data_IF_509524659431
#
_entry.id   IF_509524659431
#
_cell.length_a   1.000
_cell.length_b   1.000
_cell.length_c   1.000
_cell.angle_alpha   90.00
_cell.angle_beta   90.00
_cell.angle_gamma   90.00
#
_symmetry.space_group_name_H-M   'P 1'
#
loop_
_entity.id
_entity.type
_entity.pdbx_description
1 polymer ?
#
# COMPACT_ATOMS: atom_id res chain seq x y z
N UNK A 1 22.43 24.89 27.80
CA UNK A 1 21.69 25.43 26.62
C UNK A 1 22.34 24.88 25.70
N UNK A 2 22.53 23.55 25.17
CA UNK A 2 22.79 22.98 24.02
C UNK A 2 22.24 22.64 22.95
N UNK A 3 22.91 23.51 21.60
CA UNK A 3 22.46 23.96 21.06
C UNK A 3 22.05 22.63 19.64
N UNK A 4 20.67 22.91 18.98
CA UNK A 4 20.13 21.42 18.23
C UNK A 4 20.95 22.19 16.83
N UNK A 5 21.68 20.99 15.99
CA UNK A 5 21.55 21.16 14.78
C UNK A 5 20.77 20.90 14.27
N UNK A 6 19.70 21.30 13.25
CA UNK A 6 19.22 21.18 12.28
C UNK A 6 20.36 20.27 10.93
N UNK A 7 20.26 19.13 10.60
CA UNK A 7 21.05 19.10 9.44
C UNK A 7 19.59 19.06 8.51
N UNK A 8 19.49 20.15 7.29
CA UNK A 8 18.91 19.87 6.70
C UNK A 8 19.41 19.03 5.80
N UNK A 9 19.08 17.87 5.22
CA UNK A 9 19.84 17.01 3.72
C UNK A 9 19.15 17.21 2.96
N UNK A 10 19.51 18.23 2.27
CA UNK A 10 18.92 18.53 0.57
C UNK A 10 19.21 17.23 -0.34
N UNK A 11 18.08 16.36 -0.33
CA UNK A 11 17.98 15.07 -1.47
C UNK A 11 18.03 15.71 -2.85
N UNK A 12 18.60 16.26 -3.84
CA UNK A 12 18.98 16.93 -4.86
C UNK A 12 18.63 15.13 -6.09
N UNK A 13 17.18 15.08 -6.04
CA UNK A 13 17.11 13.79 -7.11
C UNK A 13 17.33 14.35 -8.62
N UNK A 14 18.31 14.01 -9.53
CA UNK A 14 18.81 14.33 -10.64
C UNK A 14 17.29 13.33 -11.65
N UNK A 15 16.87 14.29 -11.94
CA UNK A 15 15.83 13.92 -12.75
C UNK A 15 17.18 13.86 -14.61
N UNK A 16 17.04 12.30 -14.60
CA UNK A 16 17.61 12.46 -15.78
C UNK A 16 16.94 12.89 -17.03
N UNK A 17 16.65 13.69 -17.91
CA UNK A 17 16.26 13.98 -19.30
C UNK A 17 15.31 12.52 -20.05
N UNK A 18 14.38 12.66 -19.56
CA UNK A 18 13.71 11.15 -20.76
C UNK A 18 13.87 11.56 -22.14
N UNK A 19 14.40 10.57 -23.39
CA UNK A 19 14.18 10.80 -24.56
C UNK A 19 12.94 11.10 -24.59
N UNK A 20 12.69 12.07 -25.73
CA UNK A 20 11.26 12.63 -26.85
C UNK A 20 10.67 11.27 -27.16
N UNK A 21 10.17 10.32 -26.67
CA UNK A 21 9.21 9.23 -27.45
C UNK A 21 8.42 9.58 -28.33
N UNK A 22 8.17 9.06 -28.95
CA UNK A 22 7.04 8.37 -29.93
C UNK A 22 5.23 8.68 -29.22
N UNK A 23 4.60 9.53 -30.06
CA UNK A 23 2.89 9.59 -29.58
C UNK A 23 2.87 8.60 -29.17
N UNK A 24 2.35 8.18 -28.09
CA UNK A 24 1.78 6.70 -27.38
C UNK A 24 0.14 6.87 -27.71
N UNK A 25 -0.56 6.45 -28.14
CA UNK A 25 -1.98 6.13 -28.52
C UNK A 25 -3.01 6.83 -27.49
N UNK A 26 -4.04 7.08 -27.87
CA UNK A 26 -4.79 7.59 -26.78
C UNK A 26 -5.39 6.57 -25.52
N UNK A 27 -5.70 6.89 -24.29
CA UNK A 27 -6.02 5.80 -23.43
C UNK A 27 -7.20 4.68 -23.79
N UNK A 28 -6.76 3.67 -24.12
CA UNK A 28 -8.23 2.43 -24.24
C UNK A 28 -9.44 2.90 -23.39
N UNK A 29 -10.69 3.23 -23.94
CA UNK A 29 -12.11 3.09 -23.07
C UNK A 29 -11.80 2.05 -22.37
N UNK A 30 -12.83 2.38 -21.70
CA UNK A 30 -12.78 1.03 -20.33
C UNK A 30 -13.63 1.58 -19.42
N UNK A 31 -15.03 1.06 -19.58
CA UNK A 31 -16.42 1.44 -18.88
C UNK A 31 -16.67 0.49 -17.79
N UNK A 32 -15.62 -0.39 -18.02
CA UNK A 32 -16.12 -1.55 -16.28
C UNK A 32 -15.39 -1.06 -15.12
N UNK A 33 -15.98 -1.43 -14.05
CA UNK A 33 -15.36 -1.14 -12.71
C UNK A 33 -14.68 -2.72 -12.31
N UNK A 34 -13.88 -2.72 -11.39
CA UNK A 34 -12.93 -3.67 -10.75
C UNK A 34 -13.62 -3.93 -9.25
N UNK A 35 -13.52 -5.02 -9.20
CA UNK A 35 -13.86 -5.38 -7.49
C UNK A 35 -12.38 -5.98 -7.47
N UNK A 36 -11.71 -5.92 -5.81
CA UNK A 36 -10.47 -6.25 -5.50
C UNK A 36 -10.47 -6.80 -4.33
N UNK A 37 -10.28 -8.00 -4.12
CA UNK A 37 -9.59 -8.82 -2.76
C UNK A 37 -8.07 -9.07 -2.39
N UNK A 38 -7.66 -7.93 -1.17
CA UNK A 38 -6.31 -8.40 -0.95
C UNK A 38 -6.42 -8.91 0.15
N UNK A 39 -5.47 -10.14 0.73
CA UNK A 39 -5.05 -10.78 1.81
C UNK A 39 -3.37 -10.88 1.85
N UNK A 40 -3.01 -10.21 3.26
CA UNK A 40 -1.91 -9.96 3.71
C UNK A 40 -1.57 -10.34 5.01
N UNK A 41 -0.38 -11.68 4.65
CA UNK A 41 -0.58 -12.14 6.37
C UNK A 41 0.99 -12.69 6.49
N UNK A 42 1.54 -12.71 7.19
CA UNK A 42 2.94 -13.28 7.75
C UNK A 42 3.37 -14.63 7.84
N UNK A 43 2.23 -15.87 8.22
CA UNK A 43 1.95 -17.38 8.00
C UNK A 43 2.77 -17.27 6.21
N UNK A 44 2.65 -16.48 5.35
CA UNK A 44 3.49 -17.08 4.39
C UNK A 44 4.85 -16.54 4.10
N UNK A 45 5.22 -16.10 5.32
CA UNK A 45 6.99 -16.16 5.70
C UNK A 45 7.26 -17.01 6.73
N UNK A 46 6.49 -17.89 7.83
CA UNK A 46 6.56 -18.32 8.88
C UNK A 46 6.59 -17.89 9.94
N UNK A 47 5.99 -16.53 10.39
CA UNK A 47 6.17 -15.97 10.81
C UNK A 47 5.36 -15.02 12.18
N UNK A 48 4.62 -15.09 13.01
CA UNK A 48 2.95 -14.51 13.62
C UNK A 48 4.02 -13.06 14.47
N UNK A 49 3.88 -11.84 13.93
CA UNK A 49 4.58 -10.55 14.94
C UNK A 49 4.41 -9.60 13.78
N UNK A 50 4.72 -8.53 14.46
CA UNK A 50 4.67 -7.01 14.08
C UNK A 50 3.38 -6.76 13.47
N UNK A 51 3.99 -7.08 11.80
CA UNK A 51 2.28 -7.08 10.74
C UNK A 51 1.80 -8.31 10.46
N UNK A 52 0.88 -8.93 11.71
CA UNK A 52 0.38 -10.29 10.60
C UNK A 52 -0.91 -10.40 9.77
N UNK A 53 -1.38 -9.84 9.93
CA UNK A 53 -2.28 -9.62 8.96
C UNK A 53 -2.88 -8.38 8.29
N UNK A 54 -3.28 -8.48 7.07
CA UNK A 54 -3.99 -7.26 6.14
C UNK A 54 -5.02 -7.51 5.56
N UNK A 55 -6.29 -7.18 5.56
CA UNK A 55 -7.51 -7.49 4.39
C UNK A 55 -8.18 -5.96 3.89
N UNK A 56 -8.17 -6.08 2.49
CA UNK A 56 -8.77 -5.19 1.96
C UNK A 56 -10.05 -5.68 0.99
N UNK A 57 -11.25 -4.96 0.54
CA UNK A 57 -11.64 -4.91 -0.53
C UNK A 57 -11.88 -3.75 -0.73
N UNK A 58 -11.53 -3.65 -2.11
CA UNK A 58 -11.75 -2.43 -2.93
C UNK A 58 -12.54 -2.67 -3.72
N UNK A 59 -13.74 -1.42 -4.90
CA UNK A 59 -14.36 -1.20 -5.92
C UNK A 59 -13.39 0.02 -6.31
N UNK A 60 -13.32 -0.44 -7.32
CA UNK A 60 -12.73 1.05 -8.82
C UNK A 60 -13.92 1.08 -9.66
N UNK A 61 -14.47 2.33 -9.83
CA UNK A 61 -14.94 2.27 -11.26
C UNK A 61 -14.34 2.03 -12.47
N UNK A 62 -14.84 2.08 -13.59
CA UNK A 62 -14.45 2.49 -15.07
C UNK A 62 -14.16 3.78 -15.33
N UNK A 63 -13.18 3.94 -16.25
CA UNK A 63 -13.33 5.53 -16.74
C UNK A 63 -15.12 6.40 -16.90
N UNK A 64 -14.67 7.59 -15.86
CA UNK A 64 -16.18 7.98 -15.87
C UNK A 64 -16.01 9.98 -15.58
N UNK A 65 -16.94 10.65 -16.37
CA UNK A 65 -16.42 11.80 -15.94
C UNK A 65 -16.56 11.95 -14.69
N UNK A 66 -15.78 12.64 -13.60
CA UNK A 66 -15.82 13.01 -12.27
C UNK A 66 -16.78 13.88 -12.28
N UNK A 67 -17.52 14.19 -10.83
CA UNK A 67 -18.62 14.90 -10.19
C UNK A 67 -18.11 15.36 -8.81
N UNK A 68 -18.84 16.75 -8.26
CA UNK A 68 -18.22 17.04 -6.82
C UNK A 68 -16.95 17.02 -6.46
N UNK A 69 -17.07 16.67 -5.19
CA UNK A 69 -15.25 16.29 -4.97
C UNK A 69 -14.72 15.92 -5.68
N UNK A 70 -15.17 14.47 -6.67
CA UNK A 70 -14.06 13.60 -6.98
C UNK A 70 -13.53 14.81 -8.53
N UNK A 71 -14.28 16.03 -8.93
CA UNK A 71 -14.15 16.67 -10.12
C UNK A 71 -12.96 17.89 -9.26
N UNK A 72 -13.14 17.87 -8.27
CA UNK A 72 -11.91 19.01 -7.56
C UNK A 72 -10.58 18.30 -7.52
N UNK A 73 -10.25 17.28 -6.81
CA UNK A 73 -9.30 16.14 -6.54
C UNK A 73 -8.86 16.19 -8.10
N UNK A 74 -9.53 15.39 -8.87
CA UNK A 74 -9.36 15.29 -9.95
C UNK A 74 -8.40 16.60 -10.76
N UNK A 75 -9.38 17.64 -11.36
CA UNK A 75 -8.79 18.65 -12.00
C UNK A 75 -7.97 19.42 -11.33
N UNK A 76 -8.20 19.83 -10.22
CA UNK A 76 -8.16 21.04 -9.42
C UNK A 76 -6.72 20.62 -8.40
N UNK A 77 -6.47 19.76 -8.30
CA UNK A 77 -5.59 18.95 -6.94
C UNK A 77 -4.66 18.10 -7.93
N UNK A 78 -4.94 17.32 -8.65
CA UNK A 78 -4.35 16.43 -9.60
C UNK A 78 -3.39 16.75 -11.15
N UNK A 79 -4.36 17.78 -11.42
CA UNK A 79 -4.10 18.36 -12.69
C UNK A 79 -4.43 17.77 -14.04
N UNK A 80 -5.81 17.16 -13.88
CA UNK A 80 -6.21 16.09 -15.09
C UNK A 80 -6.90 17.13 -16.21
N UNK A 81 -6.33 16.99 -17.26
CA UNK A 81 -6.35 17.68 -18.69
C UNK A 81 -7.84 16.65 -19.37
N UNK A 82 -8.26 17.12 -20.33
CA UNK A 82 -9.60 16.83 -21.18
C UNK A 82 -9.19 15.47 -21.39
N UNK A 83 -8.00 15.00 -21.87
CA UNK A 83 -7.36 13.82 -21.97
C UNK A 83 -7.30 12.67 -20.97
N UNK A 84 -7.25 13.17 -19.49
CA UNK A 84 -7.10 12.76 -18.29
C UNK A 84 -8.12 11.02 -18.11
N UNK A 85 -8.03 10.29 -18.13
CA UNK A 85 -8.44 8.80 -17.58
C UNK A 85 -8.63 9.21 -16.27
N UNK A 86 -10.16 9.21 -15.43
CA UNK A 86 -10.72 9.21 -14.12
C UNK A 86 -11.28 7.98 -13.30
N UNK A 87 -11.01 7.46 -12.60
CA UNK A 87 -12.03 6.59 -11.54
C UNK A 87 -11.50 7.03 -10.46
N UNK A 88 -13.19 6.64 -9.91
CA UNK A 88 -13.34 6.57 -8.17
C UNK A 88 -13.11 5.76 -7.63
N UNK A 89 -13.09 5.14 -6.65
CA UNK A 89 -12.91 3.93 -5.57
C UNK A 89 -13.06 4.18 -4.29
N UNK A 90 -14.02 2.85 -3.92
CA UNK A 90 -14.22 2.82 -2.27
C UNK A 90 -13.91 1.66 -1.96
N UNK A 91 -13.01 1.93 -0.43
CA UNK A 91 -12.58 0.67 0.00
C UNK A 91 -13.27 0.30 1.60
N UNK A 92 -12.90 -1.12 1.89
CA UNK A 92 -13.16 -1.39 3.54
C UNK A 92 -11.39 -2.06 3.53
N UNK A 93 -10.95 -1.63 4.81
CA UNK A 93 -9.45 -2.18 4.69
C UNK A 93 -8.97 -2.82 6.65
N UNK A 94 -8.77 -3.69 7.09
CA UNK A 94 -8.37 -4.31 8.30
C UNK A 94 -7.09 -4.59 8.41
N UNK A 95 -6.71 -3.65 9.64
CA UNK A 95 -4.73 -4.24 9.70
C UNK A 95 -5.04 -4.82 11.31
N UNK A 96 -4.02 -5.64 11.58
CA UNK A 96 -3.44 -6.54 12.56
C UNK A 96 -2.04 -6.10 12.90
N UNK A 97 -1.66 -5.73 14.25
CA UNK A 97 -0.25 -6.00 14.53
C UNK A 97 -0.16 -6.74 15.78
N UNK A 98 0.78 -7.00 16.15
CA UNK A 98 1.05 -8.08 17.24
C UNK A 98 2.58 -7.97 18.04
N UNK A 99 2.97 -8.19 18.76
CA UNK A 99 4.43 -7.98 19.16
C UNK A 99 4.88 -9.85 19.12
N UNK A 100 6.32 -10.06 18.78
CA UNK A 100 6.38 -11.34 18.86
C UNK A 100 6.07 -12.55 19.82
N UNK A 101 6.22 -12.18 20.83
CA UNK A 101 5.72 -12.68 21.99
C UNK A 101 4.02 -13.16 22.78
N UNK A 102 3.16 -14.01 21.37
CA UNK A 102 1.50 -13.52 21.64
C UNK A 102 1.03 -14.74 22.72
N UNK A 103 1.79 -15.18 23.56
CA UNK A 103 1.31 -15.72 24.42
C UNK A 103 1.95 -15.35 26.04
N UNK A 104 2.37 -14.01 25.72
CA UNK A 104 2.56 -13.05 27.00
C UNK A 104 1.14 -11.96 26.87
N UNK A 105 0.77 -12.18 28.38
CA UNK A 105 -0.46 -11.39 29.02
C UNK A 105 0.22 -9.98 29.56
N UNK A 106 1.25 -10.11 29.93
CA UNK A 106 1.79 -8.93 30.61
C UNK A 106 2.35 -7.46 29.22
N UNK A 107 2.47 -6.17 29.24
CA UNK A 107 2.92 -5.50 28.38
C UNK A 107 4.15 -5.57 28.28
N UNK A 108 4.40 -5.55 26.54
CA UNK A 108 5.61 -6.40 26.41
C UNK A 108 6.14 -4.67 25.12
N UNK A 109 7.28 -3.86 26.35
CA UNK A 109 7.49 -1.99 25.99
C UNK A 109 8.52 -2.82 25.07
N UNK A 110 9.27 -3.55 24.70
CA UNK A 110 10.91 -4.12 23.54
C UNK A 110 9.77 -4.20 22.83
N UNK A 111 8.78 -4.71 22.41
CA UNK A 111 8.18 -5.42 21.20
C UNK A 111 7.35 -4.44 20.37
N UNK A 112 6.81 -4.60 18.85
CA UNK A 112 5.51 -4.10 18.51
C UNK A 112 4.17 -3.52 19.29
N UNK A 113 3.37 -2.68 19.76
CA UNK A 113 1.87 -2.86 20.37
C UNK A 113 1.37 -3.64 19.85
N UNK A 114 0.72 -4.24 20.19
CA UNK A 114 -0.75 -4.66 19.71
C UNK A 114 -1.76 -3.41 19.33
N UNK A 115 -2.26 -3.49 18.04
CA UNK A 115 -2.56 -2.74 17.54
C UNK A 115 -4.41 -3.50 16.50
N UNK A 116 -5.51 -3.31 16.49
CA UNK A 116 -5.90 -3.23 15.10
C UNK A 116 -6.50 -2.13 14.50
N UNK A 117 -6.75 -1.79 13.13
CA UNK A 117 -7.02 -0.19 12.26
C UNK A 117 -7.89 -1.09 11.18
N UNK A 118 -9.25 -0.60 11.07
CA UNK A 118 -10.19 -0.57 10.70
C UNK A 118 -10.79 0.55 10.55
N UNK A 119 -11.01 0.59 8.68
CA UNK A 119 -10.90 1.78 7.99
C UNK A 119 -11.56 2.19 6.70
N UNK A 120 -12.72 2.92 6.52
CA UNK A 120 -13.19 3.17 5.00
C UNK A 120 -11.95 3.38 4.20
N UNK A 121 -12.48 3.60 3.10
CA UNK A 121 -11.49 4.27 1.82
C UNK A 121 -11.95 4.95 0.82
N UNK A 122 -11.83 6.11 0.27
CA UNK A 122 -12.44 6.75 -0.82
C UNK A 122 -11.44 7.34 -1.77
N UNK A 123 -10.92 6.53 -2.51
CA UNK A 123 -9.71 7.31 -3.95
C UNK A 123 -10.44 7.75 -5.44
N UNK A 124 -9.13 8.80 -5.91
CA UNK A 124 -9.64 9.41 -6.80
C UNK A 124 -8.16 9.00 -7.69
N UNK A 125 -8.37 7.97 -8.92
CA UNK A 125 -7.25 8.09 -9.60
C UNK A 125 -7.29 8.95 -10.98
N UNK A 126 -5.80 9.83 -11.37
CA UNK A 126 -5.75 10.02 -12.66
C UNK A 126 -5.12 9.18 -13.27
N UNK A 127 -5.32 8.81 -14.63
CA UNK A 127 -4.54 8.22 -15.29
C UNK A 127 -4.28 9.24 -16.91
N UNK A 128 -2.78 9.26 -17.09
CA UNK A 128 -2.35 10.17 -17.91
C UNK A 128 -1.53 9.59 -18.37
N UNK A 129 -1.14 10.13 -19.83
CA UNK A 129 -0.28 9.53 -20.69
C UNK A 129 0.90 9.00 -20.11
N UNK A 130 1.71 9.53 -19.32
CA UNK A 130 2.95 9.33 -18.83
C UNK A 130 2.82 9.43 -17.25
N UNK A 131 1.70 9.27 -16.83
CA UNK A 131 1.76 9.04 -15.14
C UNK A 131 0.50 8.38 -14.43
N UNK A 132 0.04 7.62 -13.25
CA UNK A 132 -0.43 7.57 -12.92
C UNK A 132 -0.52 8.50 -11.29
N UNK A 133 -1.83 9.39 -10.91
CA UNK A 133 -1.82 9.94 -9.77
C UNK A 133 -2.75 9.11 -8.92
N UNK A 134 -2.93 9.23 -7.65
CA UNK A 134 -3.67 8.47 -6.52
C UNK A 134 -4.10 9.64 -5.07
N UNK A 135 -5.11 9.96 -5.14
CA UNK A 135 -5.04 10.55 -3.81
C UNK A 135 -5.67 9.70 -2.93
N UNK A 136 -5.75 9.15 -1.97
CA UNK A 136 -6.59 8.25 -0.85
C UNK A 136 -6.60 8.87 0.12
N UNK A 137 -7.94 9.48 0.78
CA UNK A 137 -8.62 9.15 2.06
C UNK A 137 -8.89 8.32 2.61
N UNK A 138 -8.14 7.49 3.85
CA UNK A 138 -8.61 6.67 5.02
C UNK A 138 -9.26 7.58 6.00
N UNK A 139 -10.34 6.83 6.77
CA UNK A 139 -11.13 7.47 7.78
C UNK A 139 -11.28 5.68 8.64
N UNK A 140 -11.34 6.07 9.98
CA UNK A 140 -11.42 4.54 10.82
C UNK A 140 -11.74 4.85 12.01
N UNK A 141 -10.86 3.48 12.82
CA UNK A 141 -10.60 3.60 14.30
C UNK A 141 -9.69 2.41 14.58
N UNK A 142 -8.35 3.06 14.86
CA UNK A 142 -7.69 2.47 16.16
C UNK A 142 -7.63 2.02 17.23
N UNK A 143 -7.49 0.70 17.28
CA UNK A 143 -7.20 0.07 18.86
C UNK A 143 -8.46 -1.06 18.91
N UNK A 144 -9.20 -1.35 20.13
CA UNK A 144 -10.16 -2.18 20.16
C UNK A 144 -11.19 -1.97 20.04
N UNK A 145 -11.99 -0.85 19.31
CA UNK A 145 -12.76 -0.64 18.29
C UNK A 145 -12.93 -1.43 17.09
N UNK A 146 -11.51 -1.42 16.91
CA UNK A 146 -11.49 -2.17 15.19
C UNK A 146 -11.59 -3.93 15.33
N UNK A 147 -11.65 -4.47 16.66
CA UNK A 147 -11.91 -5.93 16.82
C UNK A 147 -10.70 -6.84 15.98
N UNK A 148 -9.61 -6.63 16.73
CA UNK A 148 -8.49 -6.97 15.78
C UNK A 148 -7.69 -8.22 16.79
N UNK A 149 -8.22 -8.32 18.26
CA UNK A 149 -8.43 -9.68 19.11
C UNK A 149 -9.28 -10.58 18.40
N UNK A 150 -10.66 -10.24 18.22
CA UNK A 150 -11.60 -11.52 17.70
C UNK A 150 -11.72 -11.66 16.67
N UNK A 151 -10.55 -10.91 15.48
CA UNK A 151 -10.37 -11.13 14.21
C UNK A 151 -9.32 -12.17 14.52
N UNK A 152 -7.98 -12.19 15.02
CA UNK A 152 -6.68 -13.04 15.37
C UNK A 152 -7.37 -14.03 15.66
N UNK A 153 -7.79 -14.65 16.97
CA UNK A 153 -8.16 -15.40 17.83
C UNK A 153 -9.38 -16.38 16.77
N UNK A 154 -10.39 -15.96 16.11
CA UNK A 154 -10.85 -17.17 15.41
C UNK A 154 -10.32 -17.35 14.42
N UNK A 155 -9.48 -16.70 13.76
CA UNK A 155 -8.41 -17.17 12.34
C UNK A 155 -7.66 -18.24 13.39
N UNK A 156 -6.92 -17.88 14.29
CA UNK A 156 -6.31 -19.16 14.86
C UNK A 156 -7.00 -20.25 15.22
N UNK A 157 -8.27 -19.93 15.82
CA UNK A 157 -8.73 -21.28 16.24
C UNK A 157 -9.31 -21.73 15.09
N UNK A 158 -9.70 -20.98 13.81
CA UNK A 158 -10.09 -21.84 12.46
C UNK A 158 -9.04 -23.25 12.02
N UNK A 159 -7.85 -22.04 12.12
CA UNK A 159 -6.59 -22.95 11.75
C UNK A 159 -5.58 -23.66 12.63
N UNK A 160 -6.20 -24.29 13.61
CA UNK A 160 -5.28 -25.03 15.29
C UNK A 160 -4.32 -23.99 15.61
N UNK A 161 -4.24 -22.74 15.41
CA UNK A 161 -3.19 -21.77 15.74
C UNK A 161 -3.55 -21.71 17.55
N UNK A 162 -2.39 -20.97 17.77
CA UNK A 162 -2.07 -20.85 19.55
C UNK A 162 -2.86 -19.77 19.47
N UNK A 163 -4.04 -19.32 20.91
CA UNK A 163 -4.21 -17.63 20.91
C UNK A 163 -3.17 -16.63 21.35
N UNK A 164 -3.70 -15.82 20.85
CA UNK A 164 -3.23 -14.58 21.55
C UNK A 164 -3.65 -13.53 22.49
N UNK A 165 -3.55 -13.70 23.44
CA UNK A 165 -3.69 -13.66 25.17
C UNK A 165 -2.87 -12.01 25.47
N UNK A 166 -2.43 -11.17 24.99
CA UNK A 166 -2.03 -10.04 25.13
C UNK A 166 -3.01 -9.14 24.59
N UNK A 167 -3.66 -8.98 24.20
CA UNK A 167 -4.96 -8.14 23.76
C UNK A 167 -5.48 -6.95 24.39
N UNK A 168 -5.26 -7.29 25.96
CA UNK A 168 -5.74 -6.38 26.92
C UNK A 168 -4.83 -5.05 26.61
N UNK A 169 -3.56 -5.23 26.47
CA UNK A 169 -2.21 -4.41 26.20
C UNK A 169 -2.24 -3.98 24.65
N UNK A 170 -3.16 -3.64 24.16
CA UNK A 170 -2.93 -2.84 22.82
C UNK A 170 -3.77 -1.29 22.86
N UNK A 171 -2.57 -0.33 21.78
CA UNK A 171 -3.21 0.83 21.15
C UNK A 171 -4.68 0.95 22.00
N UNK A 172 -4.93 2.27 22.57
CA UNK A 172 -6.38 2.84 23.07
C UNK A 172 -7.03 2.96 21.64
N UNK A 173 -8.65 3.00 21.83
CA UNK A 173 -9.60 3.78 20.73
C UNK A 173 -9.28 5.10 20.36
N UNK A 174 -8.83 5.48 19.16
CA UNK A 174 -8.50 6.35 18.53
C UNK A 174 -9.49 6.22 16.83
N UNK A 175 -10.04 7.75 16.97
CA UNK A 175 -10.49 7.79 15.43
C UNK A 175 -9.38 8.36 14.46
N UNK A 176 -9.30 7.90 13.00
CA UNK A 176 -8.27 7.51 12.43
C UNK A 176 -8.33 8.06 11.27
N UNK A 177 -7.41 9.11 10.39
CA UNK A 177 -7.17 9.08 9.24
C UNK A 177 -6.08 9.37 8.78
N UNK A 178 -5.79 8.95 7.34
CA UNK A 178 -4.93 9.09 6.72
C UNK A 178 -5.30 9.70 4.92
N UNK A 179 -4.41 10.81 4.70
CA UNK A 179 -4.44 11.61 3.46
C UNK A 179 -3.73 10.81 3.21
N UNK A 180 -3.35 10.47 1.44
CA UNK A 180 -2.33 10.07 0.63
C UNK A 180 -2.18 10.45 -0.59
N UNK A 181 -0.91 10.76 -1.07
CA UNK A 181 -1.26 10.73 -2.51
C UNK A 181 0.27 10.20 -2.80
N UNK A 182 -0.13 9.36 -4.31
CA UNK A 182 0.77 8.87 -4.45
C UNK A 182 1.05 8.90 -6.49
N UNK A 183 1.98 8.83 -6.86
CA UNK A 183 2.07 9.05 -7.98
C UNK A 183 3.26 8.27 -8.60
N UNK A 184 2.40 7.02 -9.79
CA UNK A 184 3.89 6.41 -10.30
C UNK A 184 3.84 7.35 -12.16
N UNK A 185 5.03 7.33 -12.12
CA UNK A 185 5.90 7.19 -13.51
C UNK A 185 5.82 6.51 -14.78
N UNK A 186 5.30 7.09 -15.80
CA UNK A 186 4.91 5.45 -16.42
C UNK A 186 6.64 4.52 -17.08
N UNK A 187 6.58 3.63 -17.76
CA UNK A 187 7.32 3.08 -17.77
C UNK A 187 8.73 3.26 -18.87
N UNK A 188 9.47 3.81 -18.68
CA UNK A 188 10.60 4.74 -19.52
C UNK A 188 11.26 3.48 -21.42
N UNK A 189 10.69 2.08 -20.70
CA UNK A 189 11.11 1.65 -21.66
C UNK A 189 10.22 0.55 -22.18
N UNK A 190 10.12 -0.22 -23.44
CA UNK A 190 9.26 -1.20 -23.57
C UNK A 190 10.28 -1.89 -24.82
N UNK A 191 10.72 -3.02 -24.20
CA UNK A 191 11.76 -4.03 -25.03
C UNK A 191 11.17 -5.13 -25.21
N UNK A 192 10.89 -5.77 -26.60
CA UNK A 192 10.38 -6.44 -27.27
C UNK A 192 9.52 -6.37 -28.53
N UNK A 193 9.05 -7.67 -28.88
CA UNK A 193 8.51 -7.61 -30.13
C UNK A 193 7.22 -8.55 -30.08
N UNK A 194 5.86 -8.68 -30.28
CA UNK A 194 5.06 -9.54 -29.70
C UNK A 194 4.12 -9.74 -28.23
N UNK A 195 4.51 -8.35 -27.40
CA UNK A 195 3.22 -8.58 -26.14
C UNK A 195 4.24 -8.94 -25.33
N UNK A 196 5.65 -9.19 -25.56
CA UNK A 196 6.49 -9.65 -24.38
C UNK A 196 7.13 -8.46 -23.95
N UNK A 197 7.70 -7.98 -22.84
CA UNK A 197 8.74 -6.72 -23.03
C UNK A 197 9.32 -6.66 -21.36
N UNK A 198 9.79 -5.56 -20.93
CA UNK A 198 10.19 -5.11 -19.90
C UNK A 198 10.16 -3.87 -19.55
N UNK A 199 9.97 -3.48 -18.38
CA UNK A 199 9.63 -2.28 -17.85
C UNK A 199 10.02 -1.59 -16.42
N UNK A 200 10.41 -0.18 -16.06
CA UNK A 200 11.01 0.09 -15.31
C UNK A 200 9.90 1.61 -14.66
N UNK A 201 9.09 1.58 -13.61
CA UNK A 201 8.05 2.23 -13.17
C UNK A 201 8.93 2.85 -11.67
N UNK A 202 9.26 4.38 -11.37
CA UNK A 202 9.64 5.04 -10.65
C UNK A 202 8.29 5.44 -10.03
N UNK A 203 8.10 5.23 -8.44
CA UNK A 203 6.69 5.87 -7.48
C UNK A 203 7.27 6.79 -6.80
N UNK A 204 6.76 7.63 -6.47
CA UNK A 204 6.76 8.38 -5.41
C UNK A 204 5.51 8.72 -4.50
N UNK A 205 4.96 9.54 -3.15
CA UNK A 205 3.97 9.32 -2.57
C UNK A 205 3.96 9.82 -1.16
N UNK A 206 3.23 10.10 -0.31
CA UNK A 206 3.44 10.91 0.83
C UNK A 206 1.92 10.43 1.34
N UNK A 207 1.87 10.72 2.62
CA UNK A 207 0.76 10.38 3.70
C UNK A 207 1.16 11.33 5.02
N UNK A 208 -0.14 12.05 5.17
CA UNK A 208 -0.36 12.65 6.48
C UNK A 208 -1.63 12.48 7.06
N UNK A 209 -1.53 12.34 8.30
CA UNK A 209 -2.57 11.87 9.62
C UNK A 209 -2.20 11.36 10.60
N UNK A 210 -3.10 11.04 11.55
CA UNK A 210 -2.86 10.62 12.81
C UNK A 210 -2.64 9.14 12.79
N UNK A 211 -2.95 8.54 12.03
CA UNK A 211 -2.67 7.03 12.07
C UNK A 211 -1.18 7.22 11.03
N UNK A 212 -1.06 7.56 10.15
CA UNK A 212 0.29 7.05 9.98
C UNK A 212 0.69 8.90 8.75
N UNK A 213 2.15 9.41 8.88
CA UNK A 213 2.57 10.37 8.58
C UNK A 213 3.93 9.87 7.79
N UNK A 214 4.19 9.92 6.54
CA UNK A 214 5.21 9.53 6.04
C UNK A 214 5.73 9.96 4.80
N UNK A 215 6.79 10.16 4.16
CA UNK A 215 6.97 10.28 2.43
C UNK A 215 7.41 9.13 2.12
N UNK A 216 7.69 8.51 0.97
CA UNK A 216 8.20 7.09 0.66
C UNK A 216 8.43 7.45 -1.20
N UNK A 217 9.47 6.57 -2.04
CA UNK A 217 9.80 6.69 -3.14
C UNK A 217 10.53 5.09 -3.62
N UNK A 218 10.44 5.04 -4.43
CA UNK A 218 10.78 3.74 -4.95
C UNK A 218 10.55 3.29 -6.39
N UNK A 219 11.07 2.29 -6.77
CA UNK A 219 10.65 1.73 -8.47
C UNK A 219 10.92 0.36 -8.44
N UNK A 220 9.90 -0.06 -9.28
CA UNK A 220 9.12 -0.90 -9.87
C UNK A 220 10.14 -1.88 -10.92
N UNK A 221 10.59 -2.81 -11.24
CA UNK A 221 10.79 -3.37 -12.45
C UNK A 221 10.03 -4.91 -12.61
N UNK A 222 9.52 -4.52 -13.92
CA UNK A 222 8.27 -5.74 -14.72
C UNK A 222 8.99 -5.90 -15.84
N UNK A 223 9.03 -7.53 -16.00
CA UNK A 223 8.85 -8.43 -17.17
C UNK A 223 7.93 -9.31 -17.50
N UNK A 224 7.40 -9.65 -18.60
CA UNK A 224 6.29 -10.48 -18.63
C UNK A 224 5.33 -9.81 -19.85
N UNK A 225 4.36 -9.88 -20.11
CA UNK A 225 3.52 -9.71 -20.94
C UNK A 225 2.65 -9.07 -21.18
N UNK A 226 2.36 -7.68 -21.74
CA UNK A 226 0.98 -7.13 -21.86
C UNK A 226 1.44 -6.33 -20.84
N UNK A 227 2.35 -5.73 -20.23
CA UNK A 227 2.87 -4.70 -18.94
C UNK A 227 2.02 -3.88 -19.19
N UNK A 228 1.31 -3.08 -20.11
CA UNK A 228 0.53 -1.74 -20.25
C UNK A 228 -0.94 -2.04 -19.78
N UNK A 229 -1.07 -3.72 -19.71
CA UNK A 229 -2.59 -3.97 -19.10
C UNK A 229 -2.59 -3.15 -17.33
N UNK A 230 -1.53 -3.07 -16.44
CA UNK A 230 -1.76 -2.85 -15.35
C UNK A 230 -0.55 -1.60 -14.62
N UNK A 231 -0.58 -1.26 -13.30
CA UNK A 231 0.12 -0.73 -13.29
C UNK A 231 0.91 -1.08 -11.48
N UNK A 232 0.62 -2.61 -11.84
CA UNK A 232 1.11 -3.33 -10.78
C UNK A 232 0.27 -4.42 -9.87
N UNK A 233 0.11 -4.82 -9.00
CA UNK A 233 -1.26 -5.48 -8.13
C UNK A 233 -1.70 -4.46 -6.87
N UNK A 234 -2.71 -4.52 -6.57
CA UNK A 234 -3.12 -3.86 -5.52
C UNK A 234 -2.95 -4.58 -4.25
N UNK A 235 -1.88 -3.63 -3.42
CA UNK A 235 -2.09 -4.20 -2.09
C UNK A 235 -2.51 -3.25 -0.98
N UNK A 236 -2.71 -3.97 0.51
CA UNK A 236 -3.14 -3.10 1.89
C UNK A 236 -1.75 -1.85 1.69
N UNK A 237 -2.44 -0.65 2.52
CA UNK A 237 -1.87 0.42 2.45
C UNK A 237 -1.53 0.98 3.49
N UNK A 238 0.09 1.60 4.05
CA UNK A 238 0.81 1.98 3.01
C UNK A 238 2.01 1.37 2.07
N UNK A 239 1.73 0.48 0.87
CA UNK A 239 2.86 0.50 0.16
C UNK A 239 2.62 0.33 -1.27
N UNK A 240 4.11 0.32 -2.01
CA UNK A 240 4.02 0.09 -3.29
C UNK A 240 2.80 -0.67 -4.05
N UNK A 241 1.86 -0.41 -3.77
CA UNK A 241 0.78 -0.79 -4.30
C UNK A 241 -0.02 -0.18 -5.97
N UNK A 242 -0.20 -1.05 -6.43
CA UNK A 242 -0.35 -0.85 -7.80
C UNK A 242 -2.04 -0.10 -7.78
N UNK A 243 -2.92 0.51 -9.01
CA UNK A 243 -3.48 1.59 -9.02
C UNK A 243 -4.94 0.77 -8.80
N UNK A 244 -4.82 -0.57 -8.58
CA UNK A 244 -6.24 -1.30 -8.66
C UNK A 244 -7.13 -1.24 -10.01
N UNK A 245 -6.67 -0.89 -10.95
CA UNK A 245 -7.15 -1.28 -12.63
C UNK A 245 -6.49 -2.04 -13.11
N UNK A 246 -6.88 -2.52 -14.29
CA UNK A 246 -5.92 -3.31 -15.24
C UNK A 246 -7.12 -3.14 -16.74
N UNK A 247 -6.34 -2.97 -17.55
CA UNK A 247 -7.11 -3.09 -19.12
C UNK A 247 -6.68 -4.14 -20.01
N UNK A 248 -7.35 -5.24 -19.78
CA UNK A 248 -6.41 -7.25 -20.91
C UNK A 248 -7.15 -6.40 -22.43
N UNK A 249 -5.81 -6.35 -23.31
CA UNK A 249 -5.86 -6.56 -24.63
C UNK A 249 -6.14 -7.95 -24.56
N UNK A 250 -5.18 -8.74 -24.24
CA UNK A 250 -5.30 -10.19 -24.65
C UNK A 250 -6.31 -10.97 -23.94
N UNK A 251 -6.71 -12.43 -23.61
CA UNK A 251 -7.12 -13.38 -23.51
C UNK A 251 -6.46 -13.61 -21.72
N UNK A 252 -5.27 -13.73 -22.00
CA UNK A 252 -3.93 -13.73 -20.92
C UNK A 252 -2.42 -13.17 -20.91
N UNK A 253 -2.44 -12.62 -19.74
CA UNK A 253 -0.84 -12.17 -20.01
C UNK A 253 -0.66 -12.20 -18.70
N UNK A 254 0.77 -12.12 -18.36
CA UNK A 254 1.43 -12.39 -17.06
C UNK A 254 3.02 -11.76 -16.92
N UNK A 255 3.11 -11.18 -15.72
CA UNK A 255 4.42 -10.30 -15.41
C UNK A 255 4.94 -10.91 -14.01
N UNK A 256 6.21 -11.23 -13.98
CA UNK A 256 7.02 -11.23 -12.58
C UNK A 256 7.49 -9.62 -12.73
N UNK A 257 7.52 -9.52 -11.25
CA UNK A 257 7.84 -7.74 -10.86
C UNK A 257 9.55 -7.57 -9.35
N UNK A 258 9.65 -7.07 -9.88
CA UNK A 258 10.55 -6.67 -8.28
C UNK A 258 10.57 -4.81 -8.01
N UNK A 259 10.21 -4.87 -7.03
CA UNK A 259 10.37 -3.43 -6.19
C UNK A 259 10.94 -3.34 -5.43
N UNK A 260 11.52 -1.71 -5.00
CA UNK A 260 12.35 -1.69 -4.03
C UNK A 260 11.52 0.03 -3.61
N UNK A 261 11.83 0.24 -1.89
CA UNK A 261 10.96 1.26 -1.52
C UNK A 261 11.72 1.85 -0.66
N UNK A 262 12.03 3.12 -0.11
CA UNK A 262 12.35 3.62 1.03
C UNK A 262 11.25 5.02 1.96
N UNK A 263 10.96 4.62 2.75
CA UNK A 263 10.27 5.84 3.71
C UNK A 263 10.94 6.11 4.81
N UNK A 264 10.80 7.97 4.43
CA UNK A 264 10.89 8.36 5.81
C UNK A 264 9.52 8.64 6.93
N UNK A 265 9.86 8.01 8.02
CA UNK A 265 8.45 8.00 8.64
C UNK A 265 8.04 8.69 9.64
N UNK A 266 7.53 9.97 10.34
CA UNK A 266 7.27 11.30 11.16
C UNK A 266 6.40 10.63 11.85
N UNK A 267 5.54 9.83 11.77
CA UNK A 267 4.52 9.12 12.66
C UNK A 267 3.91 7.76 11.94
N UNK A 268 3.89 6.73 12.94
CA UNK A 268 3.34 5.76 12.59
C UNK A 268 2.45 5.63 13.97
N UNK A 269 1.27 5.56 14.42
CA UNK A 269 0.79 5.14 15.58
C UNK A 269 0.84 3.85 16.12
N UNK A 270 0.92 2.71 15.73
CA UNK A 270 1.35 1.50 15.55
C UNK A 270 2.59 1.47 16.47
N UNK A 271 3.27 2.08 16.22
CA UNK A 271 4.98 2.44 17.17
C UNK A 271 5.25 3.49 17.86
N UNK A 272 4.56 4.84 17.58
CA UNK A 272 4.55 5.99 18.30
C UNK A 272 3.61 6.23 19.67
N UNK A 273 2.27 5.15 19.90
CA UNK A 273 1.13 5.39 20.17
C UNK A 273 0.38 6.57 19.65
N UNK A 274 -0.77 7.20 20.47
CA UNK A 274 -1.80 8.29 20.33
C UNK A 274 -1.10 9.62 19.97
N UNK A 275 -1.40 10.24 19.22
CA UNK A 275 -1.01 11.53 18.89
C UNK A 275 -2.07 12.32 20.10
N UNK A 276 -3.05 12.18 20.56
CA UNK A 276 -4.23 12.77 21.33
C UNK A 276 -4.34 12.54 23.09
N UNK A 277 -3.43 11.20 22.99
CA UNK A 277 -3.65 10.43 24.55
C UNK A 277 -1.95 10.34 25.02
N UNK A 278 -1.98 10.51 26.10
CA UNK A 278 -0.64 9.56 26.89
C UNK A 278 -0.94 8.36 27.28
N UNK A 279 0.50 8.11 27.65
CA UNK A 279 0.68 6.38 28.10
C UNK A 279 -0.04 5.02 26.91
N UNK A 280 -0.18 5.54 25.96
CA UNK A 280 0.07 4.85 25.06
C UNK A 280 1.17 3.58 24.83
N UNK A 281 0.80 2.32 24.77
CA UNK A 281 2.05 1.18 24.48
C UNK A 281 2.78 1.95 22.86
N UNK A 282 3.98 2.21 23.21
CA UNK A 282 5.14 2.58 22.20
C UNK A 282 6.24 2.11 22.41
N UNK A 283 7.03 2.34 21.33
CA UNK A 283 8.54 1.79 20.76
C UNK A 283 9.07 2.47 20.21
N UNK A 284 10.78 2.57 20.00
CA UNK A 284 11.69 3.53 19.48
C UNK A 284 11.54 3.31 18.13
N UNK A 285 10.98 4.02 17.36
CA UNK A 285 10.46 3.76 15.69
C UNK A 285 12.06 4.97 15.16
N UNK A 286 12.48 3.40 14.06
CA UNK A 286 13.43 4.17 13.02
C UNK A 286 12.33 4.79 12.18
N UNK A 287 13.38 6.02 11.78
CA UNK A 287 12.45 7.07 10.78
C UNK A 287 12.99 6.61 9.03
N UNK A 288 13.75 5.91 9.00
CA UNK A 288 14.00 5.34 7.66
C UNK A 288 13.72 3.68 7.68
N UNK A 289 12.72 3.21 6.95
CA UNK A 289 12.07 2.07 6.71
C UNK A 289 12.35 1.34 5.04
N UNK A 290 13.11 0.54 4.50
CA UNK A 290 13.11 0.19 3.29
C UNK A 290 12.39 -1.10 3.23
N UNK A 291 11.98 -1.32 1.85
CA UNK A 291 11.22 -2.50 1.74
C UNK A 291 11.47 -3.07 0.45
N UNK A 292 11.63 -4.30 -0.06
CA UNK A 292 11.73 -4.96 -1.11
C UNK A 292 10.73 -6.09 -1.62
N UNK A 293 9.83 -5.82 -2.68
CA UNK A 293 8.87 -7.11 -2.88
C UNK A 293 9.33 -7.83 -4.25
N UNK A 294 8.56 -8.86 -4.18
CA UNK A 294 8.88 -9.58 -5.33
C UNK A 294 7.71 -10.31 -5.64
N UNK A 295 7.25 -10.50 -7.03
CA UNK A 295 5.70 -11.08 -7.30
C UNK A 295 5.63 -11.53 -8.53
N UNK A 296 4.36 -12.32 -8.70
CA UNK A 296 3.98 -13.04 -9.96
C UNK A 296 2.46 -12.52 -10.27
N UNK A 297 2.27 -11.92 -11.35
CA UNK A 297 0.91 -11.56 -11.62
C UNK A 297 0.49 -12.27 -12.65
N UNK A 298 -0.46 -12.88 -12.96
CA UNK A 298 -1.63 -13.78 -13.71
C UNK A 298 -2.72 -13.00 -14.30
N UNK A 299 -2.93 -12.85 -15.43
CA UNK A 299 -4.94 -11.90 -15.87
C UNK A 299 -4.43 -12.91 -17.00
N UNK A 300 -6.38 -13.29 -16.42
CA UNK A 300 -7.17 -14.65 -17.45
C UNK A 300 -8.48 -13.47 -17.85
N UNK A 301 -8.55 -13.04 -18.76
CA UNK A 301 -9.46 -12.31 -19.29
C UNK A 301 -10.00 -11.07 -17.93
N UNK A 302 -11.29 -11.27 -17.80
CA UNK A 302 -11.38 -9.71 -16.73
C UNK A 302 -10.78 -10.67 -15.40
N UNK A 303 -9.77 -11.47 -14.75
CA UNK A 303 -9.38 -11.99 -13.34
C UNK A 303 -7.83 -11.22 -13.78
N UNK A 304 -7.40 -11.02 -12.71
CA UNK A 304 -6.27 -11.06 -12.07
C UNK A 304 -6.18 -11.66 -10.71
N UNK A 305 -4.87 -12.53 -10.93
CA UNK A 305 -4.35 -13.24 -9.32
C UNK A 305 -3.02 -12.69 -9.48
N UNK A 306 -2.81 -12.08 -8.28
CA UNK A 306 -0.82 -12.08 -7.70
C UNK A 306 -0.88 -12.44 -6.56
N UNK A 307 0.72 -13.00 -6.86
CA UNK A 307 0.88 -13.09 -5.28
C UNK A 307 2.32 -12.37 -5.11
N UNK A 308 2.49 -11.68 -3.98
CA UNK A 308 3.35 -10.58 -4.04
C UNK A 308 4.04 -11.01 -2.41
N UNK A 309 5.41 -11.37 -2.02
CA UNK A 309 5.84 -11.80 -1.10
C UNK A 309 7.30 -10.32 -0.53
N UNK A 310 7.20 -9.86 0.50
CA UNK A 310 7.48 -8.59 0.73
C UNK A 310 8.39 -8.94 2.28
N UNK A 311 9.90 -8.01 1.89
CA UNK A 311 10.52 -7.94 3.05
C UNK A 311 10.42 -6.34 3.50
N UNK A 312 10.75 -6.02 4.93
CA UNK A 312 10.81 -4.60 4.77
C UNK A 312 12.03 -4.93 6.57
N UNK A 313 12.69 -3.64 5.99
CA UNK A 313 13.86 -3.87 7.43
C UNK A 313 13.23 -3.27 8.31
N UNK A 314 13.77 -3.64 10.07
CA UNK A 314 13.46 -2.97 10.79
C UNK A 314 12.81 -1.89 11.37
N UNK A 315 11.59 -1.43 11.79
CA UNK A 315 10.56 -0.35 12.34
C UNK A 315 10.92 0.47 13.17
N UNK A 316 11.41 -0.30 14.12
CA UNK A 316 12.20 -0.16 15.82
C UNK A 316 13.31 -0.63 16.15
N UNK A 317 13.89 0.02 17.08
CA UNK A 317 15.21 -0.54 17.45
C UNK A 317 15.61 -1.75 18.02
N UNK A 318 14.59 -1.84 18.75
CA UNK A 318 14.46 -3.60 19.25
C UNK A 318 13.85 -4.30 18.63
N UNK A 319 13.37 -4.53 17.84
CA UNK A 319 12.90 -5.23 16.68
C UNK A 319 13.89 -6.41 16.11
N UNK A 320 13.70 -7.53 16.39
CA UNK A 320 15.11 -8.55 16.10
C UNK A 320 15.45 -8.94 14.95
N UNK A 321 14.25 -9.02 13.88
CA UNK A 321 14.50 -9.33 12.40
C UNK A 321 13.68 -8.43 11.62
N UNK A 322 14.07 -8.70 10.18
CA UNK A 322 12.99 -7.74 9.35
C UNK A 322 11.91 -8.07 9.02
N UNK A 323 11.01 -7.44 9.25
CA UNK A 323 9.86 -8.29 9.01
C UNK A 323 9.65 -9.05 7.12
N UNK A 324 8.80 -10.26 7.24
CA UNK A 324 8.03 -10.66 5.97
C UNK A 324 7.32 -11.01 5.76
N UNK A 325 6.44 -10.96 5.02
CA UNK A 325 4.57 -11.12 4.66
C UNK A 325 4.54 -11.29 3.09
N UNK A 326 3.74 -12.18 2.85
CA UNK A 326 3.18 -12.32 1.71
C UNK A 326 1.54 -11.52 1.25
N UNK A 327 1.57 -11.61 0.07
CA UNK A 327 0.36 -10.68 -0.28
C UNK A 327 -0.14 -12.12 -1.37
N UNK A 328 -1.58 -12.03 -1.42
CA UNK A 328 -2.32 -12.86 -2.66
C UNK A 328 -3.69 -11.35 -2.77
N UNK A 329 -3.80 -10.87 -3.88
CA UNK A 329 -4.79 -10.36 -4.68
C UNK A 329 -5.56 -10.94 -5.93
N UNK A 330 -7.22 -10.72 -5.81
CA UNK A 330 -7.74 -11.42 -6.66
C UNK A 330 -8.75 -10.35 -6.90
N UNK A 331 -8.31 -9.73 -8.45
CA UNK A 331 -9.38 -8.67 -9.05
C UNK A 331 -10.07 -8.63 -9.98
N UNK A 332 -11.31 -8.37 -10.42
CA UNK A 332 -12.30 -8.83 -10.99
C UNK A 332 -12.89 -7.64 -11.58
N UNK A 333 -12.94 -7.65 -13.09
CA UNK A 333 -13.80 -6.75 -14.26
C UNK A 333 -14.75 -6.93 -14.45
N UNK A 334 -15.93 -5.88 -14.59
CA UNK A 334 -17.39 -6.43 -14.96
C UNK A 334 -17.77 -5.21 -15.65
#
# INVERSE_FOLDING_TARGET
>A
MKSRAVIIASLALCLAAAPARAEEPPLAPDDRATWSFVWENDYFANTDRNYTNGVRIAYLSGLKQPEGVSSFLAHDLLGAGQEAGIRRGFAVGHSIFTPEDTLATQPLPDQHPYAGWLYGEYSVVVQQRQRVQQITLQAGVVGPAAQGEWLQNNWHDLIGGDPVNGWDNQIGNEPGFVLSYDRQFRSVYDIGDNGFGADITPTIGASLGNVDTRARGGLTLRIGNDLRNDYGPPRVRPALAGAGFFSPVDDFSWHLFIGVNGSAVAHNIFLDGSLFRDGDPQVDKNVLVGEVQAGLALQFRRVQIAYTFVTRTKEFETQKSAQQFGAVSLSVKF
#
